data_IF_618349923261
#
_entry.id   IF_618349923261
#
_cell.length_a   1.000
_cell.length_b   1.000
_cell.length_c   1.000
_cell.angle_alpha   90.00
_cell.angle_beta   90.00
_cell.angle_gamma   90.00
#
_symmetry.space_group_name_H-M   'P 1'
#
loop_
_entity.id
_entity.type
_entity.pdbx_description
1 polymer ?
#
# COMPACT_ATOMS: atom_id res chain seq x y z
N UNK A 1 -43.83 -6.00 40.82
CA UNK A 1 -43.70 -5.27 39.62
C UNK A 1 -42.64 -5.98 38.82
N UNK A 2 -43.18 -5.78 37.26
CA UNK A 2 -42.46 -6.62 36.28
C UNK A 2 -41.31 -6.55 35.94
N UNK A 3 -40.14 -7.59 36.27
CA UNK A 3 -39.46 -7.45 35.61
C UNK A 3 -39.02 -8.02 34.03
N UNK A 4 -39.28 -6.45 33.26
CA UNK A 4 -39.07 -6.78 31.82
C UNK A 4 -37.97 -6.98 31.53
N UNK A 5 -37.30 -8.18 31.28
CA UNK A 5 -36.25 -8.67 30.90
C UNK A 5 -36.46 -8.31 29.12
N UNK A 6 -35.21 -7.60 28.92
CA UNK A 6 -34.98 -7.08 27.59
C UNK A 6 -34.66 -8.42 26.70
N UNK A 7 -35.34 -8.50 25.20
CA UNK A 7 -35.11 -9.61 24.35
C UNK A 7 -33.46 -9.92 24.16
N UNK A 8 -33.04 -11.18 24.33
CA UNK A 8 -31.40 -11.24 24.15
C UNK A 8 -31.84 -12.19 22.83
N UNK A 9 -31.20 -12.00 21.77
CA UNK A 9 -30.83 -12.63 20.43
C UNK A 9 -29.61 -13.21 20.55
N UNK A 10 -29.95 -14.63 20.79
CA UNK A 10 -28.71 -15.52 20.35
C UNK A 10 -28.23 -15.59 19.07
N UNK A 11 -26.81 -15.37 18.77
CA UNK A 11 -26.19 -16.07 17.70
C UNK A 11 -25.84 -17.49 18.21
N UNK A 12 -26.32 -18.28 17.50
CA UNK A 12 -25.81 -19.39 17.30
C UNK A 12 -25.20 -19.90 15.71
N UNK A 13 -24.27 -20.49 16.06
CA UNK A 13 -23.35 -21.10 14.73
C UNK A 13 -24.34 -21.98 13.82
N UNK A 14 -24.82 -22.19 13.08
CA UNK A 14 -25.69 -22.86 12.23
C UNK A 14 -25.14 -24.09 12.58
N UNK A 15 -25.76 -25.35 12.67
CA UNK A 15 -25.58 -26.98 12.62
C UNK A 15 -24.90 -27.61 11.33
N UNK A 16 -25.68 -26.48 9.68
CA UNK A 16 -25.63 -27.07 8.51
C UNK A 16 -24.57 -25.71 7.96
N UNK A 17 -24.30 -25.09 7.31
CA UNK A 17 -23.86 -24.21 6.25
C UNK A 17 -24.49 -24.84 5.22
N UNK A 18 -25.50 -23.79 4.69
CA UNK A 18 -25.75 -24.22 3.13
C UNK A 18 -25.37 -23.38 2.41
N UNK A 19 -24.24 -22.30 2.46
CA UNK A 19 -23.42 -21.85 1.67
C UNK A 19 -22.08 -23.00 1.42
N UNK A 20 -22.40 -23.62 0.49
CA UNK A 20 -21.18 -24.43 -0.18
C UNK A 20 -20.15 -23.12 -0.39
N UNK A 21 -19.10 -23.10 0.60
CA UNK A 21 -18.03 -21.91 0.25
C UNK A 21 -17.29 -22.53 -1.26
N UNK A 22 -17.47 -21.91 -2.25
CA UNK A 22 -17.12 -21.12 -3.52
C UNK A 22 -15.20 -21.62 -3.61
N UNK A 23 -14.74 -22.91 -3.60
CA UNK A 23 -13.46 -22.77 -3.41
C UNK A 23 -13.04 -23.58 -1.71
N UNK A 24 -13.45 -24.74 -1.69
CA UNK A 24 -12.64 -25.82 -0.82
C UNK A 24 -11.49 -25.60 -1.55
N UNK A 25 -10.26 -25.58 -1.83
CA UNK A 25 -9.07 -25.52 -2.38
C UNK A 25 -9.39 -27.47 -2.80
N UNK A 26 -9.65 -27.63 -3.48
CA UNK A 26 -8.89 -29.26 -4.29
C UNK A 26 -6.90 -28.68 -4.72
N UNK A 27 -6.33 -29.39 -4.49
CA UNK A 27 -4.52 -28.74 -4.40
C UNK A 27 -4.20 -29.41 -6.02
N UNK A 28 -4.99 -28.80 -6.36
CA UNK A 28 -4.63 -28.54 -8.42
C UNK A 28 -4.57 -26.98 -8.24
N UNK A 29 -3.40 -26.60 -8.73
CA UNK A 29 -3.49 -24.99 -9.22
C UNK A 29 -4.50 -24.53 -10.11
N UNK A 30 -5.08 -23.09 -9.92
CA UNK A 30 -6.01 -22.74 -10.69
C UNK A 30 -5.28 -22.60 -11.87
N UNK A 31 -6.69 -22.85 -13.07
CA UNK A 31 -6.51 -22.89 -14.49
C UNK A 31 -5.47 -21.31 -15.05
N UNK A 32 -5.63 -20.69 -14.92
CA UNK A 32 -4.85 -19.39 -15.14
C UNK A 32 -2.91 -19.53 -14.56
N UNK A 33 -2.90 -20.40 -14.43
CA UNK A 33 -1.34 -20.59 -14.06
C UNK A 33 -0.59 -21.30 -15.56
N UNK A 34 0.01 -20.66 -15.97
CA UNK A 34 0.79 -20.42 -17.03
C UNK A 34 1.87 -21.98 -17.15
N UNK A 35 1.44 -22.53 -18.38
CA UNK A 35 2.30 -24.22 -18.75
C UNK A 35 3.77 -23.48 -18.90
N UNK A 36 4.52 -24.80 -18.80
CA UNK A 36 5.72 -24.66 -18.65
C UNK A 36 6.70 -23.79 -19.31
N UNK A 37 6.79 -23.67 -20.79
CA UNK A 37 7.46 -22.85 -21.37
C UNK A 37 6.97 -21.42 -21.50
N UNK A 38 5.73 -21.03 -21.20
CA UNK A 38 5.13 -19.78 -20.69
C UNK A 38 5.97 -19.00 -19.52
N UNK A 39 5.79 -19.94 -18.63
CA UNK A 39 6.36 -19.21 -17.15
C UNK A 39 7.98 -19.93 -17.37
N UNK A 40 8.97 -20.21 -17.70
CA UNK A 40 9.84 -20.18 -18.63
C UNK A 40 10.35 -18.83 -18.85
N UNK A 41 9.63 -18.56 -19.96
CA UNK A 41 9.71 -17.05 -20.67
C UNK A 41 9.30 -16.01 -19.61
N UNK A 42 8.33 -15.93 -19.31
CA UNK A 42 7.87 -14.56 -17.91
C UNK A 42 8.73 -15.09 -16.86
N UNK A 43 9.17 -15.86 -16.41
CA UNK A 43 10.60 -16.10 -15.32
C UNK A 43 11.40 -14.91 -15.71
N UNK A 44 12.26 -15.60 -16.87
CA UNK A 44 13.49 -14.80 -17.93
C UNK A 44 13.10 -13.19 -17.97
N UNK A 45 11.27 -12.70 -18.12
CA UNK A 45 11.66 -11.46 -18.45
C UNK A 45 11.15 -10.75 -17.25
N UNK A 46 10.91 -11.60 -15.75
CA UNK A 46 11.05 -10.63 -14.96
C UNK A 46 12.55 -10.80 -14.18
N UNK A 47 12.95 -11.52 -14.68
CA UNK A 47 14.98 -11.68 -14.09
C UNK A 47 15.53 -10.38 -14.72
N UNK A 48 15.27 -10.50 -15.97
CA UNK A 48 15.73 -9.24 -16.50
C UNK A 48 15.44 -8.13 -16.36
N UNK A 49 14.26 -7.08 -15.70
CA UNK A 49 13.57 -6.23 -15.47
C UNK A 49 14.24 -5.92 -13.98
N UNK A 50 14.69 -7.08 -13.25
CA UNK A 50 15.26 -7.14 -11.68
C UNK A 50 16.95 -6.53 -12.23
N UNK A 51 17.37 -7.21 -12.97
CA UNK A 51 18.77 -6.93 -13.81
C UNK A 51 18.96 -5.27 -13.64
N UNK A 52 17.66 -4.71 -14.32
CA UNK A 52 17.65 -3.47 -14.51
C UNK A 52 17.99 -2.64 -12.89
N UNK A 53 16.76 -3.14 -11.90
CA UNK A 53 16.90 -2.53 -10.84
C UNK A 53 17.87 -2.68 -10.18
N UNK A 54 18.53 -3.94 -10.38
CA UNK A 54 20.21 -3.91 -9.61
C UNK A 54 21.56 -2.97 -9.96
N UNK A 55 21.35 -2.81 -11.74
CA UNK A 55 21.82 -1.55 -12.07
C UNK A 55 21.81 0.11 -11.27
N UNK A 56 20.45 0.47 -10.62
CA UNK A 56 19.89 1.19 -10.65
C UNK A 56 20.39 1.36 -9.08
N UNK A 57 20.10 0.33 -8.19
CA UNK A 57 20.58 -0.01 -7.10
C UNK A 57 22.20 0.24 -6.93
N UNK A 58 23.36 -0.36 -7.78
CA UNK A 58 24.52 0.29 -7.72
C UNK A 58 24.91 1.50 -7.87
N UNK A 59 24.80 2.29 -9.16
CA UNK A 59 24.56 3.78 -8.96
C UNK A 59 23.83 4.17 -7.89
N UNK A 60 23.38 3.94 -6.71
CA UNK A 60 22.71 4.47 -5.36
C UNK A 60 23.63 4.04 -4.32
N UNK A 61 24.57 3.46 -4.73
CA UNK A 61 25.38 2.84 -3.46
C UNK A 61 26.46 3.46 -4.18
N UNK A 62 26.74 3.81 -5.13
CA UNK A 62 28.49 4.85 -5.47
C UNK A 62 28.12 6.35 -4.72
N UNK A 63 27.07 6.93 -5.10
CA UNK A 63 26.54 7.76 -4.78
C UNK A 63 26.21 8.24 -3.35
N UNK A 64 26.45 6.72 -2.07
CA UNK A 64 26.28 6.95 -1.31
C UNK A 64 24.67 7.17 -0.73
N UNK A 65 23.78 6.64 -1.48
CA UNK A 65 22.24 6.86 -1.28
C UNK A 65 21.69 5.26 -0.97
N UNK A 66 21.24 5.18 0.22
CA UNK A 66 20.85 4.02 0.48
C UNK A 66 19.36 4.15 1.09
N UNK A 67 18.05 4.97 0.29
CA UNK A 67 16.74 4.93 -0.27
C UNK A 67 16.28 3.44 -0.73
N UNK A 68 15.58 2.65 -0.56
CA UNK A 68 15.25 1.41 -1.01
C UNK A 68 14.54 1.99 -2.53
N UNK A 69 14.92 0.78 -3.52
CA UNK A 69 14.24 1.36 -4.80
C UNK A 69 12.93 0.61 -4.90
N UNK A 70 11.72 1.21 -4.94
CA UNK A 70 10.89 0.68 -5.25
C UNK A 70 10.07 -0.58 -6.80
N UNK A 71 9.93 -1.27 -6.88
CA UNK A 71 9.98 -2.13 -7.64
C UNK A 71 7.99 -2.01 -7.35
N UNK A 72 7.18 -1.75 -8.78
CA UNK A 72 5.38 -1.93 -8.99
C UNK A 72 5.17 -3.12 -9.90
N UNK A 73 4.40 -4.52 -9.32
CA UNK A 73 3.86 -5.26 -9.60
C UNK A 73 2.63 -5.25 -10.04
N UNK A 74 2.20 -5.17 -11.17
CA UNK A 74 1.00 -5.47 -11.79
C UNK A 74 0.55 -6.91 -11.41
N UNK A 75 0.10 -7.14 -10.79
CA UNK A 75 -1.19 -8.17 -10.53
C UNK A 75 -1.93 -8.98 -11.90
N UNK A 76 -2.11 -10.13 -12.17
CA UNK A 76 -3.07 -10.61 -13.16
C UNK A 76 -4.20 -10.29 -12.52
N UNK A 77 -5.45 -10.02 -13.19
CA UNK A 77 -6.84 -9.42 -13.05
C UNK A 77 -7.53 -11.15 -12.79
N UNK A 78 -6.82 -12.09 -13.51
CA UNK A 78 -7.55 -13.60 -12.81
C UNK A 78 -6.48 -14.20 -11.19
N UNK A 79 -5.43 -13.40 -10.73
CA UNK A 79 -5.20 -13.25 -9.51
C UNK A 79 -5.51 -12.61 -8.43
N UNK A 80 -6.46 -11.25 -8.70
CA UNK A 80 -6.83 -10.42 -7.61
C UNK A 80 -7.12 -10.98 -6.49
N UNK A 81 -7.58 -11.69 -5.97
CA UNK A 81 -7.81 -12.81 -4.85
C UNK A 81 -6.97 -12.70 -3.99
N UNK A 82 -7.04 -12.32 -2.16
CA UNK A 82 -6.49 -11.84 -1.53
C UNK A 82 -5.39 -12.74 -0.92
N UNK A 83 -5.81 -14.08 -1.55
CA UNK A 83 -4.55 -15.14 -0.90
C UNK A 83 -3.76 -15.77 -2.14
N UNK A 84 -4.12 -15.29 -3.55
CA UNK A 84 -2.70 -15.30 -4.35
C UNK A 84 -1.94 -14.07 -4.37
N UNK A 85 -2.12 -12.60 -3.12
CA UNK A 85 -1.18 -11.70 -2.96
C UNK A 85 -0.09 -12.69 -2.21
N UNK A 86 -0.69 -13.45 -1.23
CA UNK A 86 0.43 -14.17 -0.39
C UNK A 86 2.04 -14.38 -1.76
N UNK A 87 1.18 -15.74 -2.46
CA UNK A 87 2.30 -16.05 -3.39
C UNK A 87 3.21 -15.16 -4.58
N UNK A 88 2.39 -14.19 -4.64
CA UNK A 88 3.19 -12.70 -5.20
C UNK A 88 4.01 -12.57 -4.18
N UNK A 89 3.81 -11.68 -2.54
CA UNK A 89 4.58 -11.58 -1.95
C UNK A 89 6.03 -12.36 -1.66
N UNK A 90 5.55 -13.79 -1.68
CA UNK A 90 6.36 -14.81 -1.02
C UNK A 90 7.68 -14.76 -1.96
N UNK A 91 7.51 -14.42 -3.43
CA UNK A 91 8.67 -14.41 -4.51
C UNK A 91 9.61 -12.81 -4.13
N UNK A 92 9.25 -12.15 -3.69
CA UNK A 92 9.82 -10.71 -3.04
C UNK A 92 10.44 -10.60 -1.45
N UNK A 93 10.21 -11.98 -0.75
CA UNK A 93 10.20 -11.58 0.68
C UNK A 93 12.04 -12.79 0.82
N UNK A 94 12.45 -11.40 1.55
CA UNK A 94 14.22 -11.90 1.56
C UNK A 94 14.48 -11.83 3.10
N UNK A 95 13.58 -12.94 3.65
CA UNK A 95 13.76 -12.87 5.49
C UNK A 95 13.25 -11.84 6.05
N UNK A 96 12.44 -10.89 5.27
CA UNK A 96 11.60 -9.66 5.97
C UNK A 96 10.67 -9.31 4.73
N UNK A 97 9.73 -8.34 5.25
CA UNK A 97 8.62 -8.12 4.23
C UNK A 97 8.95 -7.00 3.43
N UNK A 98 8.77 -7.86 2.32
CA UNK A 98 9.09 -6.07 1.35
C UNK A 98 7.98 -5.86 0.41
N UNK A 99 6.76 -5.59 0.95
CA UNK A 99 5.46 -5.26 0.80
C UNK A 99 4.90 -3.94 1.37
N UNK A 100 5.46 -3.11 0.29
CA UNK A 100 5.23 -1.31 1.16
C UNK A 100 3.58 -0.95 1.38
N UNK A 101 3.25 -1.46 0.38
CA UNK A 101 2.05 -1.00 0.10
C UNK A 101 0.81 -1.12 -1.15
N UNK A 102 0.21 -0.95 -1.97
CA UNK A 102 -0.51 -0.86 -3.13
C UNK A 102 -1.06 0.81 -3.85
N UNK A 103 -1.08 0.25 -4.98
CA UNK A 103 -1.11 1.47 -5.76
C UNK A 103 -1.98 1.05 -6.75
N UNK A 104 -3.44 1.84 -6.69
CA UNK A 104 -4.93 1.26 -7.07
C UNK A 104 -4.97 0.13 -6.76
N UNK A 105 -5.75 -0.81 -7.36
CA UNK A 105 -6.28 -2.32 -7.35
C UNK A 105 -5.41 -3.29 -7.05
N UNK A 106 -4.98 -3.23 -8.33
CA UNK A 106 -3.90 -3.80 -9.43
C UNK A 106 -2.86 -4.23 -8.96
N UNK A 107 -2.19 -3.25 -8.24
CA UNK A 107 -0.52 -3.22 -8.46
C UNK A 107 -0.11 -3.12 -6.75
N UNK A 108 0.86 -3.75 -6.29
CA UNK A 108 1.70 -3.94 -5.84
C UNK A 108 2.92 -3.23 -5.69
N UNK A 109 3.18 -2.30 -4.65
CA UNK A 109 4.58 -1.57 -4.27
C UNK A 109 5.86 -2.30 -3.35
N UNK A 110 6.89 -2.93 -3.95
CA UNK A 110 7.43 -3.56 -3.27
C UNK A 110 8.54 -2.94 -3.48
N UNK A 111 9.46 -2.39 -2.18
CA UNK A 111 10.70 -2.23 -1.91
C UNK A 111 11.97 -3.35 -1.91
N UNK A 112 13.10 -2.92 -2.83
CA UNK A 112 14.24 -3.92 -2.58
C UNK A 112 15.36 -2.91 -2.24
N UNK A 113 15.97 -3.08 -0.91
CA UNK A 113 16.70 -2.52 -0.28
C UNK A 113 18.37 -2.71 -0.05
N UNK A 114 19.05 -4.23 -1.07
CA UNK A 114 20.10 -4.01 -1.47
C UNK A 114 20.40 -4.99 -2.28
N UNK A 115 21.62 -5.54 -3.06
CA UNK A 115 21.96 -6.26 -4.04
C UNK A 115 21.79 -7.42 -3.77
N UNK A 116 21.87 -7.78 -2.05
CA UNK A 116 21.56 -9.59 -1.13
C UNK A 116 19.94 -9.56 -1.75
N UNK A 117 19.36 -8.60 -1.12
CA UNK A 117 17.96 -8.73 -1.09
C UNK A 117 17.69 -9.46 -3.24
N UNK A 118 18.00 -8.46 -3.87
CA UNK A 118 17.83 -8.69 -5.20
C UNK A 118 18.19 -9.94 -5.21
N UNK A 119 19.01 -10.28 -5.35
CA UNK A 119 19.55 -12.04 -5.51
C UNK A 119 19.05 -13.06 -5.30
N UNK A 120 18.57 -12.97 -3.93
CA UNK A 120 17.35 -13.90 -3.60
C UNK A 120 16.00 -13.73 -4.07
N UNK A 121 15.69 -12.73 -4.45
CA UNK A 121 14.56 -12.09 -5.13
C UNK A 121 14.64 -12.76 -6.65
N UNK A 122 15.51 -13.14 -7.71
CA UNK A 122 15.63 -13.48 -8.63
C UNK A 122 15.78 -15.06 -8.37
N UNK A 123 16.20 -15.53 -7.37
CA UNK A 123 16.42 -16.89 -6.97
C UNK A 123 15.28 -17.30 -7.26
N UNK A 124 14.29 -16.64 -6.16
CA UNK A 124 12.62 -17.32 -6.20
C UNK A 124 11.90 -17.18 -7.23
N UNK A 125 12.20 -16.30 -8.74
CA UNK A 125 11.85 -15.90 -9.90
C UNK A 125 12.45 -17.21 -10.90
N UNK A 126 13.31 -17.70 -10.36
CA UNK A 126 13.83 -18.99 -10.98
C UNK A 126 13.28 -20.23 -10.82
N UNK A 127 12.82 -20.74 -9.91
CA UNK A 127 12.38 -21.52 -9.04
C UNK A 127 11.23 -21.60 -9.49
N UNK A 128 10.56 -22.27 -10.83
CA UNK A 128 9.67 -22.55 -11.05
C UNK A 128 8.84 -23.38 -10.62
N UNK A 129 9.59 -24.57 -10.07
CA UNK A 129 8.86 -25.41 -9.38
C UNK A 129 7.54 -25.08 -8.15
N UNK A 130 8.31 -24.21 -7.06
CA UNK A 130 7.96 -23.55 -6.38
C UNK A 130 6.74 -22.53 -6.10
N UNK A 131 7.05 -21.65 -6.95
CA UNK A 131 6.55 -20.45 -7.56
C UNK A 131 5.84 -20.39 -8.62
N UNK A 132 5.45 -21.38 -9.55
CA UNK A 132 4.84 -21.27 -10.41
C UNK A 132 3.51 -20.48 -10.13
N UNK A 133 2.52 -20.30 -8.86
CA UNK A 133 1.51 -19.71 -8.96
C UNK A 133 1.97 -18.10 -8.47
N UNK A 134 2.64 -17.93 -8.28
CA UNK A 134 3.13 -16.32 -7.88
C UNK A 134 3.91 -16.02 -9.42
N UNK A 135 4.41 -16.62 -9.95
CA UNK A 135 4.86 -15.94 -11.22
C UNK A 135 3.91 -15.76 -12.12
N UNK A 136 2.58 -16.38 -11.96
CA UNK A 136 1.95 -16.76 -13.29
C UNK A 136 0.51 -15.74 -12.80
N UNK A 137 0.52 -14.70 -11.50
CA UNK A 137 -0.31 -14.07 -10.80
C UNK A 137 0.17 -12.81 -11.10
N UNK A 138 1.35 -12.33 -11.83
CA UNK A 138 1.83 -11.67 -11.86
C UNK A 138 1.69 -11.43 -13.52
N UNK A 139 1.31 -9.73 -13.87
CA UNK A 139 0.89 -9.67 -15.53
C UNK A 139 2.16 -8.72 -15.94
N UNK A 140 3.15 -7.54 -14.76
CA UNK A 140 4.09 -7.27 -15.17
C UNK A 140 5.00 -6.51 -14.57
N UNK A 141 5.84 -6.17 -14.23
CA UNK A 141 7.00 -5.54 -13.30
C UNK A 141 8.21 -5.03 -13.86
N UNK A 142 8.24 -3.51 -13.39
CA UNK A 142 8.70 -2.07 -13.36
C UNK A 142 9.34 -1.52 -12.38
N UNK A 143 10.45 -0.79 -12.62
CA UNK A 143 10.94 0.19 -11.80
C UNK A 143 9.78 1.11 -11.34
N UNK A 144 9.52 1.61 -10.51
CA UNK A 144 8.42 2.59 -9.84
C UNK A 144 8.77 3.93 -10.41
N UNK A 145 8.24 4.47 -10.89
CA UNK A 145 7.77 5.96 -11.19
C UNK A 145 6.87 6.40 -10.66
N UNK A 146 7.56 7.98 -10.16
CA UNK A 146 6.75 9.33 -9.52
C UNK A 146 5.26 9.75 -10.23
N UNK A 147 4.68 9.49 -9.66
CA UNK A 147 3.21 9.98 -9.95
C UNK A 147 2.92 11.14 -9.79
N UNK A 148 2.42 11.86 -11.12
CA UNK A 148 2.44 13.01 -11.53
C UNK A 148 0.88 13.57 -12.08
N UNK A 149 0.17 14.84 -11.99
CA UNK A 149 -0.16 15.56 -12.02
C UNK A 149 0.05 16.36 -13.85
N UNK A 150 -0.78 15.90 -14.51
CA UNK A 150 -0.29 16.22 -15.82
C UNK A 150 -0.02 17.50 -16.14
N UNK A 151 -0.52 18.51 -15.01
CA UNK A 151 -0.63 20.24 -15.85
C UNK A 151 -0.05 20.92 -14.71
N UNK A 152 1.12 20.50 -13.85
CA UNK A 152 1.79 20.63 -13.12
C UNK A 152 3.05 22.04 -13.89
N UNK A 153 2.64 23.37 -13.61
CA UNK A 153 3.37 24.93 -14.35
C UNK A 153 4.41 24.94 -13.21
N UNK A 154 5.03 25.68 -13.88
CA UNK A 154 6.29 26.53 -12.92
C UNK A 154 6.22 27.23 -12.19
N UNK A 155 6.45 27.06 -11.12
CA UNK A 155 6.23 27.93 -9.70
C UNK A 155 4.78 27.75 -9.13
N UNK A 156 4.36 26.57 -9.09
CA UNK A 156 3.01 25.82 -8.40
C UNK A 156 3.57 25.08 -7.27
N UNK A 157 2.49 25.36 -6.29
CA UNK A 157 2.91 25.28 -5.16
C UNK A 157 2.14 23.37 -5.12
N UNK A 158 3.67 22.75 -4.72
CA UNK A 158 3.65 21.64 -5.12
C UNK A 158 3.09 20.53 -3.79
N UNK A 159 2.27 19.71 -3.57
CA UNK A 159 2.33 18.57 -2.57
C UNK A 159 3.25 17.23 -3.06
N UNK A 160 4.41 17.05 -2.30
CA UNK A 160 5.15 16.00 -2.65
C UNK A 160 5.08 15.04 -1.56
N UNK A 161 5.26 13.82 -1.83
CA UNK A 161 3.62 12.84 -0.87
C UNK A 161 5.58 11.83 -0.91
N UNK A 162 6.36 11.43 0.30
CA UNK A 162 7.44 10.35 -0.04
C UNK A 162 6.42 8.74 0.02
N UNK A 163 7.26 8.16 -0.18
CA UNK A 163 7.22 6.46 0.46
C UNK A 163 7.14 6.58 2.01
N UNK A 164 6.10 5.38 2.48
CA UNK A 164 6.18 4.79 3.63
C UNK A 164 6.15 3.34 3.55
N UNK A 165 7.72 3.29 3.54
CA UNK A 165 8.61 1.94 3.58
C UNK A 165 8.28 0.64 4.83
N UNK A 166 7.24 1.14 5.86
CA UNK A 166 7.06 0.57 6.75
C UNK A 166 8.00 0.11 8.00
N UNK A 167 8.63 0.91 7.72
CA UNK A 167 10.11 0.42 8.31
C UNK A 167 10.56 2.50 8.94
N UNK A 168 10.61 2.42 10.30
CA UNK A 168 10.57 3.65 11.08
C UNK A 168 12.36 4.27 10.69
N UNK A 169 13.10 3.43 10.28
CA UNK A 169 14.51 3.82 10.31
C UNK A 169 14.62 4.36 8.80
N UNK A 170 14.22 3.21 8.13
CA UNK A 170 14.25 3.83 6.11
C UNK A 170 13.22 5.09 6.13
N UNK A 171 12.20 5.04 7.01
CA UNK A 171 11.32 6.30 7.17
C UNK A 171 12.07 7.89 6.97
N UNK A 172 12.89 7.50 8.15
CA UNK A 172 13.67 8.75 9.02
C UNK A 172 14.78 8.90 7.98
N UNK A 173 15.47 7.88 7.35
CA UNK A 173 16.77 8.05 6.65
C UNK A 173 16.25 9.13 5.09
N UNK A 174 14.84 8.54 4.87
CA UNK A 174 14.24 9.27 3.77
C UNK A 174 14.08 10.91 3.84
N UNK A 175 13.14 10.86 4.93
CA UNK A 175 12.42 11.90 5.02
C UNK A 175 14.06 12.98 5.36
N UNK A 176 15.62 12.54 6.35
CA UNK A 176 16.45 13.61 6.24
C UNK A 176 17.15 13.70 4.86
N UNK A 177 17.00 12.58 4.06
CA UNK A 177 17.62 12.80 2.42
C UNK A 177 17.00 13.81 1.91
N UNK A 178 15.49 13.71 2.26
CA UNK A 178 14.76 14.65 1.06
C UNK A 178 14.82 16.34 1.89
N UNK A 179 14.98 16.08 3.27
CA UNK A 179 14.92 17.63 3.56
C UNK A 179 16.21 18.56 3.33
N UNK A 180 17.45 17.71 3.20
CA UNK A 180 18.32 18.11 2.56
C UNK A 180 18.67 18.16 1.28
N UNK A 181 18.11 18.02 0.52
CA UNK A 181 17.53 17.69 -0.89
C UNK A 181 17.15 19.38 -1.22
N UNK A 182 16.15 19.48 -0.18
CA UNK A 182 15.37 20.69 -0.74
C UNK A 182 16.45 21.47 0.22
N UNK A 183 17.32 21.51 0.39
CA UNK A 183 18.26 22.40 1.30
C UNK A 183 19.02 23.26 0.59
N UNK A 184 19.86 21.83 -0.16
CA UNK A 184 20.84 22.10 -1.10
C UNK A 184 20.29 23.00 -2.62
N UNK A 185 18.85 22.45 -2.86
CA UNK A 185 18.34 23.32 -3.67
C UNK A 185 17.70 24.40 -3.42
N UNK A 186 17.70 25.12 -2.28
CA UNK A 186 17.38 26.14 -2.01
C UNK A 186 15.73 26.46 -1.99
N UNK A 187 14.62 25.06 -1.96
CA UNK A 187 13.61 24.72 -2.14
C UNK A 187 12.94 25.66 -0.84
N UNK A 188 12.14 26.01 -0.89
CA UNK A 188 11.18 26.58 0.17
C UNK A 188 9.88 25.07 0.55
N UNK A 189 10.18 24.71 1.56
CA UNK A 189 9.60 23.03 2.02
C UNK A 189 8.70 23.39 3.43
N UNK A 190 7.59 22.76 3.60
CA UNK A 190 6.84 22.81 5.28
C UNK A 190 6.19 21.36 4.83
N UNK A 191 6.66 21.12 5.95
CA UNK A 191 5.90 19.33 6.48
C UNK A 191 4.29 19.58 6.41
N UNK A 192 3.43 18.79 5.96
CA UNK A 192 2.18 18.90 6.05
C UNK A 192 1.77 17.86 7.06
N UNK A 193 0.77 18.00 7.46
CA UNK A 193 0.21 16.90 8.43
C UNK A 193 -0.95 16.69 8.27
N UNK A 194 -1.33 15.50 7.54
CA UNK A 194 -2.40 15.18 6.59
C UNK A 194 -2.90 14.30 7.94
N UNK A 195 -1.89 13.42 7.87
CA UNK A 195 -2.77 11.68 8.94
C UNK A 195 -0.95 11.24 9.58
N UNK A 196 -1.07 10.07 10.56
CA UNK A 196 0.17 9.52 11.45
C UNK A 196 0.16 8.80 9.88
N UNK A 197 2.19 8.66 10.02
CA UNK A 197 2.90 7.49 8.92
C UNK A 197 2.23 8.66 7.85
N UNK A 198 1.64 9.23 7.22
CA UNK A 198 2.28 10.08 5.67
C UNK A 198 3.32 11.32 6.07
N UNK A 199 3.92 11.30 5.27
CA UNK A 199 5.19 12.02 4.56
C UNK A 199 5.26 12.68 3.81
N UNK A 200 4.40 14.05 3.66
CA UNK A 200 3.79 14.69 2.70
C UNK A 200 4.38 16.12 3.16
N UNK A 201 4.97 16.70 2.06
CA UNK A 201 5.45 18.24 1.83
C UNK A 201 4.85 19.24 1.09
N UNK A 202 4.36 20.67 1.46
CA UNK A 202 4.25 21.36 0.29
C UNK A 202 5.68 22.44 -0.35
N UNK A 203 5.68 22.11 -0.89
CA UNK A 203 7.23 23.29 -1.67
C UNK A 203 6.74 24.15 -2.73
N UNK A 204 7.26 24.79 -2.47
CA UNK A 204 7.69 26.49 -3.12
C UNK A 204 8.67 26.85 -3.99
N UNK A 205 8.64 27.91 -5.20
CA UNK A 205 9.66 27.68 -5.70
C UNK A 205 10.44 26.91 -6.75
N UNK A 206 9.83 26.01 -7.08
CA UNK A 206 10.30 24.89 -7.91
C UNK A 206 10.22 25.44 -9.48
N UNK A 207 11.49 25.18 -9.79
CA UNK A 207 11.66 25.84 -11.28
C UNK A 207 11.80 24.06 -12.19
N UNK A 208 11.60 25.01 -13.54
CA UNK A 208 11.21 23.64 -14.43
C UNK A 208 12.71 22.28 -14.42
N UNK A 209 13.99 22.59 -14.11
CA UNK A 209 15.04 22.02 -13.66
C UNK A 209 15.16 21.24 -12.40
N UNK A 210 14.47 22.24 -11.67
CA UNK A 210 13.87 21.50 -10.02
C UNK A 210 13.09 20.22 -10.33
N UNK A 211 12.22 20.54 -10.93
CA UNK A 211 11.05 19.37 -11.19
C UNK A 211 11.03 18.04 -11.86
N UNK A 212 12.14 18.41 -12.56
CA UNK A 212 13.00 17.06 -13.24
C UNK A 212 13.64 16.50 -12.19
N UNK A 213 14.95 17.14 -11.24
CA UNK A 213 15.50 16.84 -10.27
C UNK A 213 14.58 16.05 -9.43
N UNK A 214 13.29 16.61 -8.75
CA UNK A 214 12.48 16.23 -8.27
C UNK A 214 11.65 14.62 -8.24
N UNK A 215 11.69 14.27 -9.86
CA UNK A 215 11.36 13.66 -10.44
C UNK A 215 12.48 12.34 -10.40
N UNK A 216 13.49 12.98 -10.20
CA UNK A 216 14.45 11.79 -10.04
C UNK A 216 14.97 11.37 -9.02
N UNK A 217 14.34 12.00 -7.77
CA UNK A 217 15.04 11.81 -6.46
C UNK A 217 14.16 10.69 -5.64
N UNK A 218 15.05 9.59 -5.68
CA UNK A 218 14.19 8.44 -4.67
C UNK A 218 13.55 8.33 -3.48
N UNK A 219 12.49 7.81 -3.45
CA UNK A 219 11.64 7.63 -2.59
C UNK A 219 10.53 8.54 -2.78
N UNK A 220 10.53 9.30 -3.24
CA UNK A 220 9.34 9.93 -3.89
C UNK A 220 7.90 9.22 -4.33
N UNK A 221 6.97 9.31 -3.67
CA UNK A 221 5.87 8.31 -4.33
C UNK A 221 4.93 9.65 -5.00
N UNK A 222 4.46 10.68 -5.33
CA UNK A 222 4.39 11.20 -6.05
C UNK A 222 4.31 12.98 -6.00
N UNK A 223 3.83 13.66 -6.62
CA UNK A 223 4.01 15.27 -6.86
C UNK A 223 2.75 15.49 -7.51
N UNK A 224 1.92 15.99 -6.78
CA UNK A 224 0.30 16.63 -7.08
C UNK A 224 0.71 17.93 -6.54
N UNK A 225 -0.72 19.00 -7.35
CA UNK A 225 -0.61 20.30 -7.01
C UNK A 225 -1.55 20.37 -5.56
N UNK A 226 -0.95 21.11 -5.00
CA UNK A 226 -1.35 21.34 -3.58
C UNK A 226 -2.76 21.74 -3.19
N UNK A 227 -3.88 21.09 -3.02
CA UNK A 227 -5.26 21.80 -2.68
C UNK A 227 -4.98 22.86 -2.40
N UNK A 228 -6.14 23.79 -2.76
CA UNK A 228 -6.40 25.14 -2.23
C UNK A 228 -7.84 25.25 -2.49
N UNK A 229 -8.53 25.51 -1.17
CA UNK A 229 -9.96 25.90 -0.45
C UNK A 229 -9.68 27.20 -0.57
N UNK A 230 -10.66 27.65 -1.18
CA UNK A 230 -11.44 29.18 -1.41
C UNK A 230 -12.62 29.17 -0.30
N UNK A 231 -12.71 29.74 0.13
CA UNK A 231 -13.50 30.43 1.44
C UNK A 231 -15.05 29.87 0.99
N UNK A 232 -15.11 30.16 -0.22
CA UNK A 232 -16.93 29.66 -0.33
C UNK A 232 -16.77 28.28 -1.03
N UNK A 233 -15.72 27.61 -1.04
CA UNK A 233 -15.50 25.93 -1.57
C UNK A 233 -16.11 25.11 -0.34
N UNK A 234 -16.35 25.84 0.96
CA UNK A 234 -16.74 24.82 1.90
C UNK A 234 -18.26 25.36 2.29
N UNK A 235 -19.37 26.33 1.32
CA UNK A 235 -20.51 26.58 1.65
C UNK A 235 -20.95 25.61 0.58
N UNK A 236 -20.66 25.13 -0.79
CA UNK A 236 -21.16 24.24 -1.43
C UNK A 236 -21.30 22.76 -0.64
N UNK A 237 -20.83 22.30 0.51
CA UNK A 237 -20.85 21.35 1.59
C UNK A 237 -22.04 21.40 2.16
N UNK A 238 -22.68 22.48 2.24
CA UNK A 238 -23.94 22.56 3.39
C UNK A 238 -24.99 22.65 2.91
N UNK A 239 -25.36 22.27 1.64
CA UNK A 239 -26.87 22.05 0.95
C UNK A 239 -27.34 20.78 0.80
N UNK A 240 -26.56 19.83 1.55
CA UNK A 240 -27.40 18.24 2.04
C UNK A 240 -27.61 18.51 2.95
N UNK A 241 -28.73 19.67 3.91
CA UNK A 241 -29.12 19.22 4.90
C UNK A 241 -30.05 17.81 4.97
N UNK A 242 -28.86 17.34 5.78
CA UNK A 242 -29.54 15.32 5.85
C UNK A 242 -30.42 15.96 6.85
N UNK A 243 -31.93 15.42 6.22
CA UNK A 243 -33.31 14.82 6.77
C UNK A 243 -33.01 13.72 8.18
N UNK A 244 -32.83 14.34 9.21
CA UNK A 244 -32.58 13.14 10.35
C UNK A 244 -34.26 12.62 10.09
N UNK A 245 -34.09 11.78 9.73
CA UNK A 245 -35.81 10.96 10.10
C UNK A 245 -35.65 10.99 11.97
N UNK A 246 -36.43 11.46 11.74
CA UNK A 246 -36.82 11.34 13.05
C UNK A 246 -37.58 9.60 13.33
N UNK A 247 -37.48 9.09 14.30
CA UNK A 247 -38.22 7.54 14.39
C UNK A 247 -39.28 8.01 14.54
N UNK A 248 -40.37 7.29 13.75
CA UNK A 248 -41.69 7.26 14.06
C UNK A 248 -41.95 6.64 15.35
N UNK A 249 -42.26 6.97 16.48
CA UNK A 249 -42.95 6.90 17.86
C UNK A 249 -43.23 4.85 17.20
N UNK A 250 -42.60 4.28 17.60
CA UNK A 250 -42.66 2.78 17.75
C UNK A 250 -42.75 3.06 19.49
N UNK A 251 -43.75 2.55 19.70
CA UNK A 251 -43.63 2.16 21.75
C UNK A 251 -42.34 1.84 22.05
N UNK A 252 -41.82 2.68 23.24
CA UNK A 252 -40.95 2.39 24.27
C UNK A 252 -39.68 1.44 24.48
N UNK A 253 -39.09 1.27 24.10
CA UNK A 253 -38.00 0.86 24.39
C UNK A 253 -36.81 1.76 25.48
N UNK A 254 -36.40 1.07 26.55
CA UNK A 254 -35.39 2.19 27.36
C UNK A 254 -34.09 1.08 27.21
N UNK A 255 -33.41 2.33 27.14
CA UNK A 255 -31.50 2.00 27.08
C UNK A 255 -31.28 2.09 28.71
N UNK A 256 -30.62 0.67 28.97
CA UNK A 256 -29.56 0.81 30.00
C UNK A 256 -29.21 -0.42 30.65
N UNK A 257 -27.23 -0.79 30.34
CA UNK A 257 -26.72 0.06 31.14
C UNK A 257 -25.54 -0.64 32.64
N UNK A 258 -24.75 -1.67 31.46
CA UNK A 258 -23.60 -2.21 32.17
C UNK A 258 -23.69 -3.16 33.50
N UNK A 259 -22.83 -4.48 33.81
CA UNK A 259 -22.11 -4.92 35.50
C UNK A 259 -21.02 -5.78 34.33
N UNK A 260 -20.09 -5.63 35.18
CA UNK A 260 -18.47 -6.67 35.55
C UNK A 260 -18.92 -7.76 35.66
N UNK A 261 -17.94 -8.77 35.71
CA UNK A 261 -18.01 -10.10 36.39
C UNK A 261 -16.29 -10.21 36.97
N UNK A 262 -16.25 -10.28 38.01
CA UNK A 262 -15.23 -10.61 38.78
C UNK A 262 -14.51 -11.96 38.32
N UNK A 263 -13.46 -12.52 38.22
CA UNK A 263 -12.75 -13.54 38.52
C UNK A 263 -13.03 -14.23 39.91
N UNK A 264 -13.17 -15.19 40.67
CA UNK A 264 -12.69 -15.98 41.91
C UNK A 264 -11.84 -16.74 41.65
N UNK A 265 -10.71 -16.87 42.35
CA UNK A 265 -9.67 -17.08 42.54
C UNK A 265 -9.72 -18.47 43.97
N UNK A 266 -9.87 -19.72 44.19
CA UNK A 266 -9.59 -20.27 45.01
C UNK A 266 -8.76 -20.60 46.51
N UNK A 267 -8.57 -20.47 47.18
CA UNK A 267 -7.45 -20.41 48.43
C UNK A 267 -6.66 -21.83 48.40
N UNK A 268 -5.19 -21.79 48.25
CA UNK A 268 -4.05 -22.60 49.26
C UNK A 268 -4.47 -24.26 48.95
#
# INVERSE_FOLDING_TARGET
>A
MADKNLPIKFFQKREVDEQDMEGAGGGNPPRWVLSEPLLRKRSSYYRDVLREVGSKIRDKVEQNNYIPTVVKVKMNEDAVAKSYRWDITRLFNTGKFNLIGFSGEEELLIKVETLEDLAQIEKQFGDLTRHSVGISAINDLEPFSVEMDSDLGSGDILKVKLFNFQDIDLNNILIRAFERFCQEKQLVYKRAKYADGQHIYRLQKVTSDGLEELQSFDGIFAITEMPEFKHGDVEAAIENTIEIKNRKRVRSTQLLGYWIQEFQVPPI
#
